data_IF_032298232500
#
_entry.id   IF_032298232500
#
_cell.length_a   1.000
_cell.length_b   1.000
_cell.length_c   1.000
_cell.angle_alpha   90.00
_cell.angle_beta   90.00
_cell.angle_gamma   90.00
#
_symmetry.space_group_name_H-M   'P 1'
#
loop_
_entity.id
_entity.type
_entity.pdbx_description
1 polymer ?
#
# COMPACT_ATOMS: atom_id res chain seq x y z
N UNK A 1 -17.54 -5.39 -13.51
CA UNK A 1 -15.53 -5.53 -13.55
C UNK A 1 -15.34 -6.14 -14.63
N UNK A 2 -14.83 -5.89 -16.12
CA UNK A 2 -14.44 -6.46 -17.23
C UNK A 2 -12.75 -6.51 -17.68
N UNK A 3 -12.75 -7.55 -18.16
CA UNK A 3 -11.45 -8.54 -18.53
C UNK A 3 -11.30 -7.33 -19.77
N UNK A 4 -10.05 -6.65 -19.77
CA UNK A 4 -9.69 -5.88 -21.11
C UNK A 4 -8.52 -6.52 -21.39
N UNK A 5 -7.56 -6.25 -22.83
CA UNK A 5 -6.76 -6.88 -23.20
C UNK A 5 -5.74 -5.35 -23.28
N UNK A 6 -4.81 -5.51 -22.40
CA UNK A 6 -3.68 -4.10 -22.85
C UNK A 6 -2.27 -4.81 -23.42
N UNK A 7 -1.22 -4.55 -23.88
CA UNK A 7 -0.31 -4.30 -24.09
C UNK A 7 0.37 -5.51 -23.13
N UNK A 8 0.78 -7.14 -23.58
CA UNK A 8 1.47 -7.97 -22.28
C UNK A 8 0.21 -8.74 -21.65
N UNK A 9 -0.73 -8.42 -21.79
CA UNK A 9 -1.87 -9.47 -20.89
C UNK A 9 -3.47 -8.97 -21.08
N UNK A 10 -4.16 -9.90 -19.87
CA UNK A 10 -5.38 -9.58 -19.97
C UNK A 10 -5.30 -8.45 -18.51
N UNK A 11 -6.30 -7.80 -18.26
CA UNK A 11 -6.71 -7.27 -16.66
C UNK A 11 -8.06 -6.97 -16.86
N UNK A 12 -7.82 -7.42 -15.08
CA UNK A 12 -9.21 -6.89 -14.84
C UNK A 12 -9.65 -5.25 -14.73
N UNK A 13 -10.79 -4.71 -15.35
CA UNK A 13 -10.70 -3.61 -15.17
C UNK A 13 -12.31 -3.42 -14.78
N UNK A 14 -12.42 -2.18 -14.35
CA UNK A 14 -13.61 -1.53 -14.02
C UNK A 14 -13.88 -0.21 -14.50
N UNK A 15 -14.85 -0.57 -15.48
CA UNK A 15 -15.18 0.41 -16.99
C UNK A 15 -16.66 0.94 -16.89
N UNK A 16 -17.15 2.43 -16.74
CA UNK A 16 -18.24 2.86 -17.02
C UNK A 16 -19.09 1.85 -18.28
N UNK A 17 -20.21 1.56 -17.86
CA UNK A 17 -20.99 1.07 -18.80
C UNK A 17 -22.26 2.20 -19.80
N UNK A 18 -21.52 2.75 -20.96
CA UNK A 18 -21.89 3.75 -21.83
C UNK A 18 -21.78 4.97 -21.38
N UNK A 19 -22.23 6.04 -22.82
CA UNK A 19 -21.82 7.51 -21.91
C UNK A 19 -22.89 8.29 -21.15
N UNK A 20 -23.80 7.85 -20.50
CA UNK A 20 -24.89 8.23 -19.69
C UNK A 20 -24.83 7.56 -17.94
N UNK A 21 -24.57 8.02 -17.14
CA UNK A 21 -24.72 7.75 -15.62
C UNK A 21 -25.85 7.33 -15.01
N UNK A 22 -25.78 6.66 -14.60
CA UNK A 22 -27.25 6.06 -13.78
C UNK A 22 -27.94 6.87 -12.78
N UNK A 23 -29.01 6.90 -13.32
CA UNK A 23 -29.29 8.07 -11.85
C UNK A 23 -29.16 7.91 -10.14
N UNK A 24 -28.51 8.76 -9.75
CA UNK A 24 -28.45 8.89 -8.51
C UNK A 24 -29.36 9.51 -7.31
N UNK A 25 -30.14 8.83 -6.36
CA UNK A 25 -31.02 9.15 -5.21
C UNK A 25 -30.62 9.14 -3.67
N UNK A 26 -31.00 10.55 -2.85
CA UNK A 26 -30.76 10.13 -1.52
C UNK A 26 -31.61 8.85 -1.44
N UNK A 27 -30.89 8.00 -0.35
CA UNK A 27 -31.86 6.73 0.32
C UNK A 27 -32.32 7.59 1.98
N UNK A 28 -33.78 7.09 2.02
CA UNK A 28 -34.02 7.31 2.93
C UNK A 28 -33.72 6.37 4.31
N UNK A 29 -32.79 7.21 4.97
CA UNK A 29 -32.01 6.03 6.29
C UNK A 29 -31.13 5.28 5.50
N UNK A 30 -30.87 5.21 4.01
CA UNK A 30 -30.34 4.41 3.45
C UNK A 30 -30.43 3.20 2.98
N UNK A 31 -32.02 2.65 2.94
CA UNK A 31 -32.96 1.65 2.16
C UNK A 31 -32.71 1.83 0.82
N UNK A 32 -31.61 0.91 -0.03
CA UNK A 32 -32.10 0.81 -1.66
C UNK A 32 -33.30 0.86 -2.07
N UNK A 33 -34.29 0.24 -1.79
CA UNK A 33 -35.86 0.15 -2.03
C UNK A 33 -36.59 1.72 -1.64
N UNK A 34 -36.31 2.67 -0.87
CA UNK A 34 -36.92 4.26 -0.63
C UNK A 34 -36.03 5.17 -0.91
N UNK A 35 -35.71 5.43 -2.42
CA UNK A 35 -35.50 6.26 -3.19
C UNK A 35 -36.56 7.40 -2.47
N UNK A 36 -35.69 8.75 -2.73
CA UNK A 36 -36.24 9.86 -2.39
C UNK A 36 -36.02 11.17 -3.55
N UNK A 37 -35.13 12.02 -3.24
CA UNK A 37 -34.72 12.96 -4.51
C UNK A 37 -34.06 12.18 -5.24
N UNK A 38 -33.61 12.53 -6.34
CA UNK A 38 -32.65 12.46 -7.55
C UNK A 38 -31.54 13.67 -6.75
N UNK A 39 -30.41 13.13 -6.93
CA UNK A 39 -28.96 13.79 -6.73
C UNK A 39 -27.60 13.92 -8.11
N UNK A 40 -27.45 15.20 -8.11
CA UNK A 40 -26.24 15.39 -9.13
C UNK A 40 -24.62 15.25 -8.57
N UNK A 41 -23.87 14.43 -9.06
CA UNK A 41 -22.45 14.99 -8.53
C UNK A 41 -22.06 16.00 -8.89
N UNK A 42 -21.56 16.38 -7.33
CA UNK A 42 -20.48 17.55 -6.81
C UNK A 42 -19.48 17.57 -6.58
N UNK A 43 -19.15 18.55 -6.45
CA UNK A 43 -17.45 18.81 -5.43
C UNK A 43 -17.87 19.06 -4.21
N UNK A 44 -17.79 18.46 -2.95
CA UNK A 44 -17.50 19.19 -1.94
C UNK A 44 -17.60 20.83 -1.68
N UNK A 45 -18.01 21.64 -1.23
CA UNK A 45 -18.78 23.14 -1.50
C UNK A 45 -17.27 24.04 -0.80
N UNK A 46 -16.91 23.27 0.37
CA UNK A 46 -15.70 23.84 0.50
C UNK A 46 -14.28 24.36 -0.25
N UNK A 47 -14.00 22.77 -1.41
CA UNK A 47 -13.22 23.44 -2.52
C UNK A 47 -13.48 24.45 -3.15
N UNK A 48 -14.52 24.77 -3.09
CA UNK A 48 -14.90 26.69 -3.83
C UNK A 48 -14.53 26.62 -5.18
N UNK A 49 -14.77 25.43 -5.85
CA UNK A 49 -14.57 25.54 -7.38
C UNK A 49 -15.94 24.97 -8.38
N UNK A 50 -16.20 25.47 -9.13
CA UNK A 50 -16.60 24.63 -10.55
C UNK A 50 -15.79 24.05 -10.35
N UNK A 51 -16.76 22.39 -10.42
CA UNK A 51 -16.08 21.14 -10.67
C UNK A 51 -15.73 21.11 -11.99
N UNK A 52 -15.11 19.56 -12.05
CA UNK A 52 -14.39 19.66 -13.52
C UNK A 52 -15.36 18.80 -14.14
N UNK A 53 -15.42 19.73 -15.62
CA UNK A 53 -16.58 19.37 -16.80
C UNK A 53 -16.05 17.95 -17.17
N UNK A 54 -17.40 17.24 -17.03
CA UNK A 54 -17.10 15.88 -17.64
C UNK A 54 -16.93 16.32 -19.53
N UNK A 55 -16.01 15.33 -20.04
CA UNK A 55 -16.21 15.22 -21.54
C UNK A 55 -16.56 13.76 -22.26
N UNK A 56 -18.11 13.24 -21.79
CA UNK A 56 -18.33 12.19 -22.63
C UNK A 56 -17.54 11.79 -23.51
N UNK A 57 -17.37 10.03 -23.76
CA UNK A 57 -16.93 9.52 -24.97
C UNK A 57 -18.65 8.64 -25.18
N UNK A 58 -18.02 7.52 -26.67
CA UNK A 58 -18.99 6.32 -26.24
C UNK A 58 -18.89 5.52 -25.53
N UNK A 59 -18.21 5.35 -24.68
CA UNK A 59 -18.42 3.83 -23.41
C UNK A 59 -18.18 4.45 -22.20
N UNK A 60 -17.96 6.11 -21.79
CA UNK A 60 -17.81 6.61 -20.69
C UNK A 60 -18.69 7.73 -20.33
N UNK A 61 -19.18 8.30 -19.60
CA UNK A 61 -19.44 9.65 -18.96
C UNK A 61 -18.47 10.73 -18.95
N UNK A 62 -16.97 10.75 -18.80
CA UNK A 62 -16.31 11.66 -18.69
C UNK A 62 -16.19 11.58 -17.43
N UNK A 63 -16.72 11.73 -16.45
CA UNK A 63 -16.61 12.37 -15.09
C UNK A 63 -15.62 11.74 -13.98
N UNK A 64 -15.32 10.54 -14.32
CA UNK A 64 -13.81 9.93 -13.72
C UNK A 64 -12.36 10.32 -14.04
N UNK A 65 -12.60 10.75 -15.60
CA UNK A 65 -11.42 11.55 -15.62
C UNK A 65 -11.24 13.21 -15.88
N UNK A 66 -12.49 13.52 -16.06
CA UNK A 66 -12.50 14.63 -15.82
C UNK A 66 -11.94 15.13 -14.35
N UNK A 67 -12.80 14.05 -13.42
CA UNK A 67 -11.85 14.29 -11.65
C UNK A 67 -10.60 13.88 -11.22
N UNK A 68 -10.33 12.88 -12.38
CA UNK A 68 -8.54 12.53 -11.48
C UNK A 68 -8.12 13.99 -12.83
N UNK A 69 -8.39 14.14 -14.02
CA UNK A 69 -7.67 15.56 -13.97
C UNK A 69 -7.43 16.58 -13.09
N UNK A 70 -8.89 17.20 -12.59
CA UNK A 70 -9.25 18.19 -11.60
C UNK A 70 -7.89 17.74 -10.38
N UNK A 71 -7.94 16.61 -9.52
CA UNK A 71 -7.10 16.06 -8.73
C UNK A 71 -5.77 16.28 -8.97
N UNK A 72 -5.42 15.97 -10.23
CA UNK A 72 -3.99 15.72 -10.41
C UNK A 72 -3.35 17.03 -11.23
N UNK A 73 -4.23 18.59 -11.36
CA UNK A 73 -4.01 19.42 -12.08
C UNK A 73 -2.63 20.09 -11.06
N UNK A 74 -1.65 20.46 -11.97
CA UNK A 74 -0.70 21.34 -11.28
C UNK A 74 -0.81 22.43 -10.55
N UNK A 75 -1.85 22.92 -10.66
CA UNK A 75 -2.36 24.28 -9.74
C UNK A 75 -3.04 23.92 -8.67
N UNK A 76 -3.32 22.40 -8.56
CA UNK A 76 -3.72 21.77 -7.17
C UNK A 76 -2.51 21.41 -6.04
N UNK A 77 -1.63 22.12 -5.48
CA UNK A 77 -0.55 21.54 -4.44
C UNK A 77 -0.64 20.67 -3.37
N UNK A 78 -1.85 20.14 -3.67
CA UNK A 78 -1.70 19.21 -2.43
C UNK A 78 -2.18 17.67 -3.10
N UNK A 79 -2.46 17.25 -3.94
CA UNK A 79 -2.17 16.07 -4.43
C UNK A 79 -0.21 15.86 -4.86
N UNK A 80 0.43 16.42 -4.85
CA UNK A 80 2.06 16.12 -5.11
C UNK A 80 2.33 16.18 -4.05
N UNK A 81 2.15 17.30 -2.94
CA UNK A 81 2.73 17.16 -1.80
C UNK A 81 2.15 15.96 -0.76
N UNK A 82 0.85 15.65 -0.54
CA UNK A 82 0.70 14.11 -0.29
C UNK A 82 1.77 12.97 -0.53
N UNK A 83 1.72 12.66 -1.88
CA UNK A 83 2.04 11.78 -2.74
C UNK A 83 3.79 11.57 -2.02
N UNK A 84 4.48 12.94 -2.45
CA UNK A 84 5.88 13.45 -2.36
C UNK A 84 6.18 12.71 -0.54
N UNK A 85 5.13 13.47 0.21
CA UNK A 85 5.34 12.71 1.23
C UNK A 85 5.33 11.29 1.81
N UNK A 86 4.57 10.71 1.13
CA UNK A 86 4.68 9.07 0.74
C UNK A 86 5.57 8.48 0.49
N UNK A 87 6.24 9.13 -0.76
CA UNK A 87 7.34 8.61 -1.13
C UNK A 87 8.87 9.13 -0.02
N UNK A 88 8.88 10.15 0.68
CA UNK A 88 9.71 10.17 1.65
C UNK A 88 9.00 9.42 2.86
N UNK A 89 7.87 9.25 2.88
CA UNK A 89 7.99 8.01 4.22
C UNK A 89 8.24 6.55 4.65
N UNK A 90 7.97 6.27 2.84
CA UNK A 90 8.19 4.89 2.41
C UNK A 90 10.10 5.08 2.89
N UNK A 91 10.99 6.00 2.80
CA UNK A 91 12.48 5.79 2.74
C UNK A 91 12.61 6.16 3.92
N UNK A 92 12.07 6.97 4.96
CA UNK A 92 12.57 7.05 6.32
C UNK A 92 11.91 6.80 7.35
N UNK A 93 10.78 6.04 7.19
CA UNK A 93 9.62 5.47 8.30
C UNK A 93 8.74 6.45 8.83
N UNK A 94 9.24 8.01 8.70
CA UNK A 94 8.11 9.35 8.83
C UNK A 94 8.17 9.92 7.83
N UNK A 95 7.39 10.42 7.50
CA UNK A 95 6.91 11.58 6.66
C UNK A 95 7.11 12.96 6.80
N UNK A 96 7.52 13.33 6.26
CA UNK A 96 7.81 15.50 6.23
C UNK A 96 6.93 15.83 7.21
N UNK A 97 5.38 15.54 6.72
CA UNK A 97 3.68 15.54 7.80
C UNK A 97 4.16 13.90 8.04
N UNK A 98 4.00 14.10 9.38
CA UNK A 98 3.86 13.11 10.25
C UNK A 98 2.74 12.03 10.12
N UNK A 99 1.60 12.81 10.00
CA UNK A 99 0.49 11.89 9.84
C UNK A 99 -0.15 12.37 8.17
N UNK A 100 0.29 11.02 7.39
CA UNK A 100 0.11 10.83 5.81
C UNK A 100 -1.15 11.06 5.03
N UNK A 101 -2.08 10.54 6.06
CA UNK A 101 -3.86 10.81 5.68
C UNK A 101 -4.25 12.39 6.22
N UNK A 102 -3.62 13.03 7.24
CA UNK A 102 -4.21 14.32 7.14
C UNK A 102 -2.93 15.69 7.01
N UNK A 103 -3.68 16.48 6.25
CA UNK A 103 -2.79 17.36 5.54
C UNK A 103 -3.41 18.86 6.40
N UNK A 104 -4.44 18.31 6.97
CA UNK A 104 -5.53 19.42 7.59
C UNK A 104 -4.85 20.15 9.32
N UNK A 105 -5.83 20.92 9.37
CA UNK A 105 -5.08 21.07 11.19
C UNK A 105 -5.39 20.74 12.26
N UNK A 106 -5.69 19.22 11.79
CA UNK A 106 -6.14 18.08 12.62
C UNK A 106 -4.76 16.91 12.46
N UNK A 107 -3.78 17.17 11.35
CA UNK A 107 -2.78 16.44 11.46
C UNK A 107 -1.35 17.35 11.88
N UNK A 108 -0.24 16.68 12.18
CA UNK A 108 0.81 17.10 12.67
C UNK A 108 1.18 18.16 11.78
N UNK A 109 2.17 19.30 12.29
CA UNK A 109 2.53 20.22 11.64
C UNK A 109 3.62 19.56 10.66
N UNK A 110 4.44 20.47 9.87
CA UNK A 110 5.13 20.40 8.53
C UNK A 110 6.22 20.35 9.12
N UNK A 111 7.13 19.08 8.90
CA UNK A 111 8.49 19.57 9.85
C UNK A 111 9.51 20.63 8.77
N UNK A 112 9.60 20.65 7.59
CA UNK A 112 10.30 21.35 6.94
C UNK A 112 9.41 21.53 5.32
N UNK A 113 8.72 22.97 5.34
CA UNK A 113 7.75 22.91 4.27
C UNK A 113 8.16 23.41 2.84
N UNK A 114 9.69 24.15 3.29
CA UNK A 114 10.41 24.62 1.91
C UNK A 114 10.92 22.96 0.97
N UNK A 115 11.39 22.02 1.83
CA UNK A 115 11.75 20.90 1.09
C UNK A 115 10.66 20.32 0.80
N UNK A 116 9.43 20.05 1.05
CA UNK A 116 8.18 19.63 0.93
C UNK A 116 7.78 20.25 -0.53
N UNK A 117 7.86 21.37 -0.45
CA UNK A 117 7.37 22.47 -1.42
C UNK A 117 8.27 22.42 -2.87
N UNK A 118 9.44 22.40 -2.55
CA UNK A 118 10.56 21.69 -3.64
C UNK A 118 10.33 20.25 -4.34
N UNK A 119 10.02 19.00 -3.06
CA UNK A 119 10.21 17.73 -3.95
C UNK A 119 8.58 17.95 -4.76
N UNK A 120 7.57 18.36 -4.28
CA UNK A 120 6.07 18.80 -5.19
C UNK A 120 6.37 19.15 -6.61
N UNK A 121 6.67 20.41 -6.87
CA UNK A 121 7.33 21.22 -7.61
C UNK A 121 8.10 20.04 -8.60
N UNK A 122 9.34 19.23 -8.10
CA UNK A 122 9.77 18.37 -8.73
C UNK A 122 8.98 16.90 -9.13
N UNK A 123 8.19 16.78 -8.88
CA UNK A 123 7.27 15.46 -8.79
C UNK A 123 6.54 16.12 -10.26
N UNK A 124 5.64 17.05 -9.87
CA UNK A 124 5.15 17.58 -10.67
C UNK A 124 6.20 18.08 -12.54
N UNK A 125 6.93 18.49 -12.27
CA UNK A 125 7.71 18.40 -13.25
C UNK A 125 8.54 17.59 -14.31
N UNK A 126 9.04 16.41 -13.37
CA UNK A 126 9.04 14.92 -13.43
C UNK A 126 8.01 14.06 -14.07
N UNK A 127 6.81 14.82 -14.48
CA UNK A 127 6.07 14.52 -15.14
C UNK A 127 5.42 13.55 -13.79
N UNK A 128 4.88 13.52 -12.86
CA UNK A 128 5.05 12.37 -11.96
C UNK A 128 5.32 11.49 -11.66
N UNK A 129 6.33 11.12 -12.05
CA UNK A 129 7.22 9.92 -12.37
C UNK A 129 8.04 9.51 -11.06
N UNK A 130 7.15 8.29 -10.06
CA UNK A 130 7.67 8.32 -9.09
C UNK A 130 8.90 7.09 -8.92
N UNK A 131 9.82 6.96 -10.00
CA UNK A 131 10.26 6.15 -9.90
C UNK A 131 11.81 7.25 -10.14
N UNK A 132 11.63 8.72 -11.21
CA UNK A 132 12.31 9.84 -10.54
C UNK A 132 12.44 10.36 -9.31
N UNK A 133 11.26 10.32 -8.58
CA UNK A 133 11.85 10.60 -7.04
C UNK A 133 12.01 9.86 -5.63
N UNK A 134 12.44 8.32 -6.42
CA UNK A 134 13.18 7.52 -5.20
C UNK A 134 14.28 7.66 -6.02
N UNK A 135 15.12 8.26 -7.22
CA UNK A 135 16.07 8.59 -7.01
C UNK A 135 16.61 9.36 -6.52
N UNK A 136 15.89 10.97 -6.74
CA UNK A 136 16.15 12.23 -6.00
C UNK A 136 16.16 11.90 -4.47
N UNK A 137 15.09 10.91 -3.68
CA UNK A 137 15.06 10.65 -2.21
C UNK A 137 16.72 10.29 -2.12
N UNK A 138 16.86 8.78 -2.77
CA UNK A 138 17.91 7.90 -2.52
C UNK A 138 19.35 8.71 -3.20
N UNK A 139 19.58 9.80 -3.50
CA UNK A 139 21.03 10.21 -3.82
C UNK A 139 20.99 11.26 -3.00
N UNK A 140 20.44 11.97 -2.49
CA UNK A 140 20.40 12.98 -0.90
C UNK A 140 21.18 12.81 0.09
N UNK A 141 21.75 13.58 0.67
CA UNK A 141 22.55 13.16 1.61
C UNK A 141 21.94 12.72 3.05
N UNK A 142 20.82 12.75 3.62
CA UNK A 142 19.80 12.67 3.95
C UNK A 142 19.46 11.20 4.34
N UNK A 143 19.78 10.42 2.42
CA UNK A 143 19.17 9.23 2.71
C UNK A 143 20.28 8.49 2.89
N UNK A 144 21.93 9.08 3.04
CA UNK A 144 22.93 8.43 2.66
C UNK A 144 23.55 8.48 4.06
N UNK A 145 23.23 8.77 5.07
CA UNK A 145 23.48 9.06 6.66
C UNK A 145 23.58 7.63 6.89
N UNK A 146 24.54 7.79 8.07
CA UNK A 146 24.75 6.58 9.14
C UNK A 146 23.49 6.50 10.11
N UNK A 147 23.13 5.47 10.21
CA UNK A 147 22.20 4.92 12.06
C UNK A 147 22.70 5.34 12.95
N UNK A 148 24.16 5.60 13.20
CA UNK A 148 25.16 5.65 14.18
C UNK A 148 24.35 6.92 15.38
N UNK A 149 23.33 6.43 16.49
CA UNK A 149 23.43 7.34 16.97
C UNK A 149 24.40 8.75 17.78
N UNK A 150 23.75 10.07 17.88
CA UNK A 150 24.71 11.00 18.25
C UNK A 150 24.17 11.63 19.42
N UNK A 151 24.67 11.27 20.16
CA UNK A 151 24.08 12.30 21.90
C UNK A 151 23.49 13.35 22.12
N UNK A 152 24.63 14.45 21.23
CA UNK A 152 23.75 15.68 21.08
C UNK A 152 22.40 16.28 20.26
N UNK A 153 22.22 15.49 19.14
CA UNK A 153 21.56 15.55 18.10
C UNK A 153 19.75 14.30 19.19
N UNK A 154 20.54 13.47 19.48
CA UNK A 154 19.29 12.45 20.38
C UNK A 154 18.98 13.83 21.39
N UNK A 155 19.31 14.26 22.17
CA UNK A 155 19.16 15.06 23.39
C UNK A 155 17.88 16.19 22.62
N UNK A 156 18.22 16.82 21.52
CA UNK A 156 17.52 17.65 20.55
C UNK A 156 16.31 17.58 19.76
N UNK A 157 16.23 16.22 18.98
CA UNK A 157 15.37 15.82 18.41
C UNK A 157 15.29 14.03 18.10
N UNK A 158 14.95 13.68 19.65
CA UNK A 158 15.08 12.36 20.09
C UNK A 158 14.02 11.60 18.60
N UNK A 159 13.02 12.01 18.39
CA UNK A 159 12.04 11.23 17.38
C UNK A 159 12.65 11.55 16.18
N UNK A 160 13.48 11.99 15.50
CA UNK A 160 14.72 12.46 14.28
C UNK A 160 13.68 12.37 13.59
N UNK A 161 12.85 13.73 13.79
CA UNK A 161 12.02 14.14 12.29
C UNK A 161 12.51 15.15 11.38
N UNK A 162 14.07 15.93 11.99
CA UNK A 162 14.92 16.30 11.03
C UNK A 162 15.57 15.14 9.73
N UNK A 163 15.67 14.07 10.36
CA UNK A 163 16.17 12.67 9.54
C UNK A 163 17.90 13.26 10.03
N UNK A 164 18.07 13.62 11.34
CA UNK A 164 20.28 14.01 11.29
C UNK A 164 20.90 12.57 11.46
N UNK A 165 19.95 11.56 11.40
CA UNK A 165 20.40 9.86 10.92
C UNK A 165 19.37 9.18 10.13
N UNK A 166 19.83 8.13 9.68
CA UNK A 166 19.15 6.74 8.98
C UNK A 166 17.92 6.62 10.07
N UNK A 167 16.88 6.35 9.90
CA UNK A 167 16.17 5.88 10.59
C UNK A 167 16.43 3.97 10.73
N UNK A 168 16.90 2.96 11.62
CA UNK A 168 16.26 1.58 11.45
C UNK A 168 15.14 1.08 11.76
N UNK A 169 14.53 0.15 10.30
CA UNK A 169 13.05 -0.24 10.01
C UNK A 169 13.15 -1.60 9.98
N UNK A 170 11.68 -1.69 10.48
CA UNK A 170 11.35 -3.21 10.64
C UNK A 170 11.40 -3.32 8.70
N UNK A 171 10.99 -5.30 8.78
CA UNK A 171 11.18 -5.59 7.45
C UNK A 171 9.27 -5.79 7.38
N UNK A 172 8.49 -5.40 6.58
CA UNK A 172 7.25 -5.80 6.42
C UNK A 172 7.23 -7.61 6.13
N UNK A 173 6.08 -7.75 6.51
CA UNK A 173 5.85 -8.93 6.82
C UNK A 173 5.81 -10.00 5.85
N UNK A 174 6.03 -9.55 4.93
CA UNK A 174 6.45 -10.10 3.20
C UNK A 174 7.70 -10.17 2.78
N UNK A 175 8.29 -9.04 3.16
CA UNK A 175 9.68 -9.10 2.97
C UNK A 175 10.75 -10.24 4.12
N UNK A 176 9.36 -10.51 5.55
CA UNK A 176 10.52 -11.05 6.51
C UNK A 176 10.31 -12.46 5.41
N UNK A 177 9.00 -12.65 5.07
CA UNK A 177 8.94 -14.32 4.44
C UNK A 177 9.84 -14.89 3.37
N UNK A 178 9.82 -13.52 2.19
CA UNK A 178 10.60 -13.42 1.02
C UNK A 178 12.10 -14.15 1.30
N UNK A 179 12.68 -12.63 2.32
CA UNK A 179 13.54 -13.11 2.86
C UNK A 179 14.37 -14.79 3.65
N UNK A 180 13.14 -15.07 4.31
CA UNK A 180 13.95 -16.15 4.75
C UNK A 180 13.46 -17.70 3.40
N UNK A 181 13.08 -17.45 2.35
CA UNK A 181 12.63 -17.78 0.96
C UNK A 181 13.92 -18.24 0.27
N UNK A 182 14.61 -16.39 0.52
CA UNK A 182 15.67 -16.07 -0.19
C UNK A 182 16.90 -16.99 0.03
N UNK A 183 17.46 -16.99 1.30
CA UNK A 183 18.16 -17.42 2.01
C UNK A 183 18.15 -18.88 1.87
N UNK A 184 17.42 -19.22 2.44
CA UNK A 184 17.07 -21.08 2.03
C UNK A 184 17.43 -21.28 0.31
N UNK A 185 17.40 -20.99 -0.46
CA UNK A 185 17.25 -20.71 -1.53
C UNK A 185 16.19 -21.57 -2.28
N UNK A 186 15.21 -21.63 -1.96
CA UNK A 186 14.03 -21.63 -2.08
C UNK A 186 12.64 -21.05 -2.69
N UNK A 187 13.19 -19.42 -2.61
CA UNK A 187 12.48 -18.67 -3.64
C UNK A 187 12.03 -18.83 -4.73
N UNK A 188 11.02 -19.23 -5.73
CA UNK A 188 10.58 -18.93 -6.58
C UNK A 188 10.53 -17.49 -7.03
N UNK A 189 11.14 -16.95 -8.39
CA UNK A 189 11.58 -15.77 -9.01
C UNK A 189 10.23 -15.52 -10.08
N UNK A 190 9.28 -16.67 -10.18
CA UNK A 190 8.86 -16.26 -11.12
C UNK A 190 7.68 -15.03 -10.94
N UNK A 191 7.27 -14.07 -12.28
CA UNK A 191 6.75 -12.68 -11.95
C UNK A 191 5.29 -13.32 -12.81
N UNK A 192 4.69 -12.64 -12.66
CA UNK A 192 3.04 -12.65 -13.38
C UNK A 192 2.19 -13.97 -13.25
N UNK A 193 1.36 -14.03 -13.62
CA UNK A 193 0.72 -15.10 -13.38
C UNK A 193 -0.54 -15.10 -12.34
N UNK A 194 -1.69 -16.10 -12.36
CA UNK A 194 -2.61 -16.37 -10.75
C UNK A 194 -1.77 -16.25 -9.46
N UNK A 195 -2.60 -15.77 -8.57
CA UNK A 195 -2.07 -15.58 -7.10
C UNK A 195 -2.07 -17.39 -6.91
N UNK A 196 -1.00 -17.57 -5.64
CA UNK A 196 -1.17 -18.81 -4.90
C UNK A 196 -1.63 -18.29 -3.67
N UNK A 197 -2.21 -19.56 -3.53
CA UNK A 197 -3.37 -19.93 -2.05
C UNK A 197 -2.18 -20.10 -0.99
N UNK A 198 -2.10 -19.41 -0.37
CA UNK A 198 -1.16 -19.63 1.30
C UNK A 198 -1.40 -21.46 1.90
N UNK A 199 -0.79 -22.10 1.95
CA UNK A 199 -0.97 -22.95 3.23
C UNK A 199 -1.34 -22.35 4.72
N UNK A 200 -2.45 -22.99 4.89
CA UNK A 200 -3.49 -22.98 6.40
C UNK A 200 -3.48 -23.85 7.12
N UNK A 201 -3.44 -23.63 8.43
CA UNK A 201 -3.54 -24.68 9.16
C UNK A 201 -5.27 -25.26 8.99
N UNK A 202 -5.73 -26.14 9.40
CA UNK A 202 -6.54 -26.91 10.00
C UNK A 202 -7.98 -26.23 10.44
N UNK A 203 -7.45 -25.58 11.52
CA UNK A 203 -7.88 -24.97 12.50
C UNK A 203 -8.73 -23.17 11.58
N UNK A 204 -7.64 -22.55 10.89
CA UNK A 204 -8.08 -21.25 10.52
C UNK A 204 -8.27 -21.49 9.06
N UNK A 205 -8.73 -22.81 8.31
CA UNK A 205 -9.43 -23.18 7.53
C UNK A 205 -10.93 -23.71 8.16
N UNK A 206 -11.14 -24.34 9.05
CA UNK A 206 -12.23 -24.56 10.27
C UNK A 206 -13.11 -23.16 10.47
N UNK A 207 -12.63 -22.25 11.06
CA UNK A 207 -13.07 -21.11 11.16
C UNK A 207 -13.87 -20.04 9.93
N UNK A 208 -13.89 -20.30 8.98
CA UNK A 208 -14.18 -19.93 7.81
C UNK A 208 -15.03 -19.91 7.62
N UNK A 209 -16.48 -18.95 6.94
CA UNK A 209 -17.61 -18.82 6.66
C UNK A 209 -18.43 -19.84 5.70
N UNK A 210 -17.35 -20.37 5.44
CA UNK A 210 -17.75 -21.96 4.96
C UNK A 210 -16.93 -22.69 4.90
N UNK A 211 -16.95 -24.08 5.76
CA UNK A 211 -15.68 -24.92 6.13
C UNK A 211 -15.81 -25.94 4.89
N UNK A 212 -14.24 -25.94 3.75
CA UNK A 212 -14.41 -26.63 3.34
C UNK A 212 -14.75 -26.31 1.37
N UNK A 213 -15.25 -25.48 1.43
CA UNK A 213 -14.88 -24.71 0.09
C UNK A 213 -14.84 -23.64 -0.12
N UNK A 214 -13.77 -23.46 -1.01
CA UNK A 214 -13.25 -22.42 -1.91
C UNK A 214 -11.49 -22.35 -0.90
N UNK A 215 -10.90 -22.71 -0.50
CA UNK A 215 -9.90 -22.32 -0.58
C UNK A 215 -9.04 -23.88 -0.61
N UNK A 216 -8.05 -24.08 -1.96
CA UNK A 216 -7.24 -24.79 -1.92
C UNK A 216 -5.75 -24.96 -1.70
N UNK A 217 -4.88 -25.02 -1.14
CA UNK A 217 -3.73 -24.42 -0.73
C UNK A 217 -2.96 -24.78 -2.24
N UNK A 218 -2.13 -23.87 -2.54
CA UNK A 218 -0.59 -23.79 -3.87
C UNK A 218 -0.14 -25.30 -3.32
N UNK A 219 0.41 -25.64 -4.30
CA UNK A 219 1.64 -26.91 -4.43
C UNK A 219 2.98 -25.90 -4.12
N UNK A 220 3.47 -26.50 -3.51
CA UNK A 220 4.77 -26.55 -3.01
C UNK A 220 5.78 -25.63 -3.81
N UNK A 221 6.19 -25.43 -5.11
CA UNK A 221 6.66 -24.52 -6.02
C UNK A 221 5.49 -23.12 -6.51
N UNK A 222 4.60 -23.16 -6.02
CA UNK A 222 3.84 -21.80 -6.15
C UNK A 222 3.62 -21.52 -4.29
N UNK A 223 3.90 -22.06 -3.45
CA UNK A 223 3.93 -21.82 -2.08
C UNK A 223 5.14 -21.02 -2.20
N UNK A 224 6.09 -21.27 -2.67
CA UNK A 224 7.73 -20.78 -2.13
C UNK A 224 7.68 -19.08 -3.50
N UNK A 225 6.41 -19.17 -4.22
CA UNK A 225 6.81 -17.63 -4.73
C UNK A 225 6.51 -16.29 -4.03
N UNK A 226 7.19 -15.40 -4.37
CA UNK A 226 6.91 -13.77 -3.64
C UNK A 226 5.61 -13.72 -3.51
N UNK A 227 5.41 -13.36 -1.83
CA UNK A 227 4.66 -13.13 -1.28
C UNK A 227 3.66 -11.85 -1.98
N UNK A 228 4.18 -11.07 -2.48
CA UNK A 228 3.16 -10.06 -3.43
C UNK A 228 2.16 -10.83 -4.41
N UNK A 229 2.43 -12.10 -4.52
CA UNK A 229 2.11 -13.09 -5.26
C UNK A 229 0.95 -14.12 -4.17
N UNK A 230 0.60 -13.62 -3.40
CA UNK A 230 -0.04 -14.30 -1.95
C UNK A 230 -1.66 -13.71 -2.13
N UNK A 231 -2.64 -15.04 -2.74
CA UNK A 231 -3.62 -14.34 -2.44
C UNK A 231 -4.30 -14.48 -1.18
N UNK A 232 -5.10 -12.75 -0.89
CA UNK A 232 -5.48 -12.50 -0.26
C UNK A 232 -6.91 -12.28 0.07
N UNK A 233 -8.00 -13.31 1.27
CA UNK A 233 -9.23 -13.10 0.95
C UNK A 233 -9.75 -11.70 2.05
N UNK A 234 -10.53 -10.61 2.17
CA UNK A 234 -11.34 -9.98 3.26
C UNK A 234 -10.67 -10.43 4.49
N UNK A 235 -11.74 -11.53 4.37
CA UNK A 235 -11.72 -12.28 5.74
C UNK A 235 -10.70 -13.35 6.20
N UNK A 236 -9.94 -13.54 5.50
CA UNK A 236 -9.15 -14.61 5.84
C UNK A 236 -7.54 -13.96 4.81
N UNK A 237 -6.92 -13.86 6.22
CA UNK A 237 -5.23 -13.27 6.05
C UNK A 237 -4.36 -14.40 6.20
N UNK A 238 -3.00 -14.53 5.72
CA UNK A 238 -2.37 -15.36 6.15
C UNK A 238 -2.01 -15.50 7.06
N UNK A 239 -1.83 -15.79 8.30
CA UNK A 239 -1.77 -16.32 9.95
C UNK A 239 0.06 -15.22 9.90
N UNK A 240 1.00 -15.58 9.43
CA UNK A 240 2.14 -15.07 9.43
C UNK A 240 2.18 -13.68 8.85
N UNK A 241 1.35 -13.27 8.11
CA UNK A 241 1.59 -12.07 7.17
C UNK A 241 0.70 -10.96 8.97
N UNK A 242 -0.46 -11.83 9.26
CA UNK A 242 -1.33 -11.20 10.12
C UNK A 242 -0.36 -10.79 11.44
N UNK A 243 0.15 -11.64 11.94
CA UNK A 243 1.38 -11.56 13.08
C UNK A 243 1.76 -10.26 12.98
N UNK A 244 2.89 -10.42 11.49
CA UNK A 244 3.41 -9.47 11.23
C UNK A 244 3.49 -8.04 10.91
N UNK A 245 2.46 -7.67 11.34
CA UNK A 245 1.40 -6.05 10.75
C UNK A 245 0.90 -6.17 9.37
N UNK A 246 0.00 -7.12 9.02
CA UNK A 246 -0.39 -7.07 7.67
C UNK A 246 -0.73 -5.67 7.63
N UNK A 247 -1.49 -5.09 6.56
CA UNK A 247 -1.89 -4.14 5.79
C UNK A 247 -3.48 -4.58 6.16
N UNK A 248 -4.33 -3.90 7.06
CA UNK A 248 -5.99 -4.57 6.60
C UNK A 248 -6.48 -4.21 5.52
N UNK A 249 -7.30 -4.97 5.27
CA UNK A 249 -7.95 -5.22 4.16
C UNK A 249 -9.23 -4.57 3.95
N UNK A 250 -9.86 -4.16 4.92
CA UNK A 250 -11.16 -3.34 5.24
C UNK A 250 -11.00 -1.77 5.35
N UNK A 251 -9.80 -0.95 5.05
CA UNK A 251 -10.23 -0.28 5.27
C UNK A 251 -8.54 0.69 4.35
N UNK A 252 -8.28 1.87 4.77
CA UNK A 252 -7.40 2.87 4.16
C UNK A 252 -6.46 3.17 5.13
N UNK A 253 -4.70 2.68 5.12
CA UNK A 253 -3.97 3.15 6.24
C UNK A 253 -2.91 3.95 5.75
N UNK A 254 -2.40 5.06 6.47
CA UNK A 254 -1.57 5.76 6.23
C UNK A 254 -0.30 5.62 6.68
N UNK A 255 -0.40 4.55 7.38
CA UNK A 255 1.14 3.56 8.01
C UNK A 255 1.05 2.63 8.44
N UNK A 256 1.83 1.70 8.14
CA UNK A 256 1.32 0.22 8.78
C UNK A 256 2.26 0.19 10.21
N UNK A 257 1.08 -0.11 11.27
CA UNK A 257 1.69 -0.90 12.63
C UNK A 257 2.72 -1.29 12.24
N UNK A 258 3.52 -1.18 13.34
CA UNK A 258 4.61 -2.06 14.32
C UNK A 258 4.81 -2.50 15.40
N UNK A 259 4.41 -3.86 15.86
CA UNK A 259 4.26 -4.33 16.71
C UNK A 259 5.27 -4.99 17.62
N UNK A 260 5.74 -5.11 18.73
CA UNK A 260 7.15 -6.11 19.16
C UNK A 260 6.60 -6.73 19.72
N UNK A 261 5.48 -8.04 19.68
CA UNK A 261 5.06 -8.69 20.79
C UNK A 261 5.79 -10.52 20.52
N UNK A 262 5.31 -11.11 21.62
CA UNK A 262 6.19 -12.24 21.90
C UNK A 262 5.93 -13.32 21.30
N UNK A 263 4.36 -13.59 20.54
CA UNK A 263 4.21 -14.69 19.83
C UNK A 263 5.19 -14.69 18.38
N UNK A 264 5.22 -13.05 17.99
CA UNK A 264 6.11 -13.31 16.96
C UNK A 264 7.24 -13.88 16.72
N UNK A 265 7.91 -13.58 17.81
CA UNK A 265 9.65 -14.63 18.11
C UNK A 265 8.78 -15.74 18.52
N UNK A 266 7.85 -16.39 19.42
CA UNK A 266 7.33 -17.85 18.88
C UNK A 266 7.63 -18.37 17.64
N UNK A 267 6.49 -17.13 17.11
CA UNK A 267 6.41 -17.98 15.46
C UNK A 267 7.61 -17.95 14.94
N UNK A 268 8.43 -17.52 14.95
CA UNK A 268 10.15 -17.39 14.38
C UNK A 268 10.87 -18.58 14.73
N UNK A 269 10.84 -19.23 15.93
CA UNK A 269 11.32 -20.57 16.22
C UNK A 269 10.37 -21.60 16.06
N UNK A 270 9.25 -21.68 15.87
CA UNK A 270 8.36 -23.11 16.04
C UNK A 270 7.98 -23.39 14.80
N UNK A 271 7.37 -22.35 14.26
CA UNK A 271 6.84 -22.20 12.24
C UNK A 271 7.76 -23.17 11.76
N UNK A 272 6.54 -24.22 11.26
CA UNK A 272 6.80 -25.53 9.84
C UNK A 272 7.71 -24.15 9.08
N UNK A 273 7.33 -23.11 8.36
CA UNK A 273 7.83 -22.53 7.52
C UNK A 273 9.62 -22.36 7.74
N UNK A 274 9.12 -21.75 9.09
CA UNK A 274 11.27 -21.53 9.52
C UNK A 274 11.72 -23.04 9.64
N UNK A 275 11.24 -23.56 10.01
CA UNK A 275 12.02 -24.98 10.61
C UNK A 275 12.58 -25.73 9.60
N UNK A 276 11.24 -25.72 7.99
CA UNK A 276 11.85 -25.95 6.94
C UNK A 276 12.87 -25.30 6.07
N UNK A 277 13.06 -24.34 5.95
CA UNK A 277 13.66 -23.44 5.50
C UNK A 277 14.86 -23.57 6.18
N UNK A 278 15.17 -23.24 7.44
CA UNK A 278 16.50 -23.67 8.45
C UNK A 278 16.82 -25.24 8.01
N UNK A 279 16.54 -26.21 7.63
CA UNK A 279 16.57 -27.44 7.44
C UNK A 279 17.38 -27.24 5.74
N UNK A 280 16.77 -26.34 5.29
CA UNK A 280 17.72 -26.19 3.75
C UNK A 280 18.64 -25.40 4.06
N UNK A 281 18.42 -24.32 4.61
CA UNK A 281 20.08 -23.61 4.92
C UNK A 281 20.50 -24.69 5.23
N UNK A 282 20.83 -25.23 6.30
CA UNK A 282 21.64 -26.28 7.02
C UNK A 282 22.18 -27.34 5.74
N UNK A 283 21.37 -27.90 5.35
CA UNK A 283 21.80 -29.27 3.84
C UNK A 283 22.56 -28.06 3.08
N UNK A 284 22.53 -26.84 2.91
CA UNK A 284 22.81 -25.95 2.01
C UNK A 284 24.23 -25.58 2.36
N UNK A 285 24.45 -25.41 3.30
CA UNK A 285 25.86 -24.94 4.57
C UNK A 285 26.76 -26.18 4.64
N UNK A 286 26.32 -27.22 5.00
CA UNK A 286 26.68 -28.65 5.24
C UNK A 286 26.31 -29.53 4.36
N UNK A 287 26.96 -29.84 3.49
CA UNK A 287 26.44 -30.28 2.44
C UNK A 287 27.08 -32.38 2.54
#
# INVERSE_FOLDING_TARGET
IILKSIDGGKALSVSEHGSESPETHLLIRGDAYRPERKVEPMIPEIFSTDGPEPEPTENSSGRRLALAKWITDPANPLTARVMVNRIWQYHFGRGIVGTPNDFGRAGEPVSNLELLDWLATEFINSGWSIKHMHRVVMNSRAYKRSSEPNVRNAGKDPGNVHHWRMNLRRLEAETIRDRILQISGKLNPKRGGPSFYPALNGEVVAGASKPGRGWRWSNEEEQNRRSVYAFVKRTMVYPFFELFDYANTEGSLGTRPQTTVAPQALLMLNSELIVENARSIAERAFP
#
